data_IF_191579930143
#
_entry.id   IF_191579930143
#
_cell.length_a   1.000
_cell.length_b   1.000
_cell.length_c   1.000
_cell.angle_alpha   90.00
_cell.angle_beta   90.00
_cell.angle_gamma   90.00
#
_symmetry.space_group_name_H-M   'P 1'
#
loop_
_entity.id
_entity.type
_entity.pdbx_description
1 polymer ?
#
# COMPACT_ATOMS: atom_id res chain seq x y z
N UNK A 1 20.32 4.80 -7.58
CA UNK A 1 20.21 5.76 -6.87
C UNK A 1 19.68 5.15 -5.90
N UNK A 2 18.13 5.35 -5.29
CA UNK A 2 17.19 4.61 -4.51
C UNK A 2 17.32 3.10 -4.08
N UNK A 3 17.53 2.07 -5.18
CA UNK A 3 18.07 0.94 -5.31
C UNK A 3 19.25 0.81 -4.67
N UNK A 4 20.15 1.17 -5.27
CA UNK A 4 21.56 1.36 -4.15
C UNK A 4 21.63 1.49 -3.04
N UNK A 5 20.83 2.58 -2.45
CA UNK A 5 20.45 2.86 -0.84
C UNK A 5 19.69 1.67 -0.42
N UNK A 6 18.69 0.90 -0.87
CA UNK A 6 17.75 0.46 -0.03
C UNK A 6 18.61 -0.96 -0.01
N UNK A 7 19.66 -1.33 -1.18
CA UNK A 7 20.07 -2.71 -1.02
C UNK A 7 21.56 -2.95 -0.25
N UNK A 8 22.08 -1.21 -0.18
CA UNK A 8 23.15 -1.03 0.86
C UNK A 8 22.74 -1.26 2.19
N UNK A 9 21.45 -0.38 2.47
CA UNK A 9 21.10 -0.34 4.17
C UNK A 9 20.50 -1.55 4.31
N UNK A 10 20.18 -2.55 3.52
CA UNK A 10 19.25 -3.40 3.75
C UNK A 10 20.62 -4.59 4.26
N UNK A 11 21.62 -4.93 3.47
CA UNK A 11 23.00 -5.51 3.75
C UNK A 11 23.62 -4.88 4.51
N UNK A 12 23.57 -3.99 5.38
CA UNK A 12 24.10 -3.26 6.25
C UNK A 12 23.24 -3.73 7.54
N UNK A 13 22.15 -3.66 7.39
CA UNK A 13 21.08 -3.87 9.17
C UNK A 13 21.04 -5.58 9.17
N UNK A 14 21.08 -6.36 7.89
CA UNK A 14 21.06 -7.18 8.23
C UNK A 14 22.45 -8.31 8.61
N UNK A 15 23.71 -7.62 8.45
CA UNK A 15 24.88 -8.00 8.93
C UNK A 15 25.11 -7.68 10.43
N UNK A 16 24.26 -7.23 10.50
CA UNK A 16 24.42 -6.02 12.10
C UNK A 16 22.88 -7.24 12.78
N UNK A 17 21.88 -7.43 12.57
CA UNK A 17 20.76 -8.11 12.91
C UNK A 17 20.16 -8.79 11.49
N UNK A 18 20.58 -10.53 12.16
CA UNK A 18 19.71 -11.27 10.59
C UNK A 18 18.41 -11.10 10.36
N UNK A 19 17.87 -11.17 11.94
CA UNK A 19 16.23 -11.67 12.18
C UNK A 19 15.48 -10.12 11.36
N UNK A 20 16.14 -8.94 11.51
CA UNK A 20 15.58 -7.25 11.31
C UNK A 20 14.37 -7.63 9.93
N UNK A 21 13.27 -7.73 10.27
CA UNK A 21 12.74 -7.31 8.98
C UNK A 21 12.61 -5.54 8.02
N UNK A 22 12.86 -5.44 7.03
CA UNK A 22 13.39 -4.40 6.30
C UNK A 22 12.07 -4.02 5.92
N UNK A 23 11.50 -3.04 5.55
CA UNK A 23 10.59 -2.58 4.79
C UNK A 23 10.03 -1.35 4.19
N UNK A 24 9.32 -0.96 3.48
CA UNK A 24 9.56 0.09 2.91
C UNK A 24 7.95 0.64 2.82
N UNK A 25 7.42 2.02 3.01
CA UNK A 25 5.88 2.66 2.57
C UNK A 25 6.03 3.09 1.69
N UNK A 26 5.35 2.81 0.52
CA UNK A 26 5.23 3.39 -0.59
C UNK A 26 3.52 4.10 -1.11
N UNK A 27 3.10 5.19 -1.93
CA UNK A 27 2.04 5.44 -2.35
C UNK A 27 1.69 4.32 -3.55
N UNK A 28 0.33 4.09 -3.45
CA UNK A 28 -0.02 3.28 -4.88
C UNK A 28 -0.20 4.01 -5.79
N UNK A 29 -0.16 4.96 -6.32
CA UNK A 29 0.10 5.64 -7.73
C UNK A 29 1.12 5.31 -8.17
N UNK A 30 1.92 3.98 -8.73
CA UNK A 30 2.79 3.65 -9.22
C UNK A 30 3.33 4.85 -10.26
N UNK A 31 2.86 5.04 -11.47
CA UNK A 31 3.42 5.85 -12.42
C UNK A 31 3.77 7.16 -11.94
N UNK A 32 3.07 8.30 -11.05
CA UNK A 32 4.16 9.54 -10.76
C UNK A 32 5.39 8.89 -9.78
N UNK A 33 5.34 7.84 -9.24
CA UNK A 33 6.51 7.31 -8.24
C UNK A 33 8.03 7.16 -9.58
N UNK A 34 7.36 6.36 -10.53
CA UNK A 34 8.26 5.85 -11.48
C UNK A 34 8.69 7.13 -12.19
N UNK A 35 7.77 7.91 -12.70
CA UNK A 35 8.41 9.09 -13.36
C UNK A 35 9.52 10.43 -12.58
N UNK A 36 9.32 10.00 -11.01
CA UNK A 36 10.38 10.85 -10.50
C UNK A 36 11.52 9.82 -9.94
N UNK A 37 11.63 8.51 -10.37
CA UNK A 37 12.54 7.78 -10.25
C UNK A 37 13.03 6.65 -8.80
N UNK A 38 11.44 6.29 -8.60
CA UNK A 38 10.92 5.55 -7.47
C UNK A 38 10.38 4.27 -8.18
N UNK A 39 10.97 3.21 -8.85
CA UNK A 39 10.29 1.81 -9.07
C UNK A 39 10.40 1.06 -7.79
N UNK A 40 9.50 1.12 -7.15
CA UNK A 40 8.83 0.58 -6.15
C UNK A 40 8.28 -1.20 -6.68
N UNK A 41 8.42 -1.42 -8.04
CA UNK A 41 7.73 -2.64 -8.31
C UNK A 41 8.79 -4.03 -8.07
N UNK A 42 8.55 -5.02 -8.39
CA UNK A 42 9.69 -6.34 -8.96
C UNK A 42 10.52 -5.53 -9.95
N UNK A 43 11.56 -6.37 -10.08
CA UNK A 43 12.71 -5.80 -11.10
C UNK A 43 12.07 -7.12 -12.71
N UNK A 44 10.93 -7.94 -12.40
CA UNK A 44 10.51 -8.47 -13.16
C UNK A 44 8.85 -7.55 -13.99
N UNK A 45 8.97 -6.76 -13.15
CA UNK A 45 7.44 -5.90 -13.95
C UNK A 45 8.13 -5.21 -14.92
N UNK A 46 7.77 -5.57 -16.41
CA UNK A 46 7.77 -4.49 -17.41
C UNK A 46 6.85 -3.33 -17.48
N UNK A 47 7.58 -2.26 -16.85
CA UNK A 47 6.44 -1.21 -16.67
C UNK A 47 6.44 -0.42 -18.16
N UNK A 48 7.50 -1.11 -19.41
CA UNK A 48 7.49 -0.16 -20.50
C UNK A 48 6.13 -0.80 -21.23
N UNK A 49 5.89 -2.33 -20.84
CA UNK A 49 4.63 -2.31 -21.57
C UNK A 49 2.84 -2.30 -21.55
N UNK A 50 3.13 -1.22 -20.23
CA UNK A 50 1.78 -1.02 -19.49
C UNK A 50 2.46 0.99 -20.08
N UNK A 51 3.35 1.62 -19.77
CA UNK A 51 3.71 3.30 -20.08
C UNK A 51 4.51 3.56 -21.33
N UNK A 52 4.05 4.11 -22.46
CA UNK A 52 4.96 4.11 -23.24
C UNK A 52 6.63 5.11 -23.34
N UNK A 53 5.82 5.72 -22.08
CA UNK A 53 7.32 6.66 -21.56
C UNK A 53 8.04 6.26 -20.88
N UNK A 54 8.02 4.80 -20.18
CA UNK A 54 8.84 4.14 -19.38
C UNK A 54 9.64 3.18 -20.07
N UNK A 55 11.10 3.36 -19.88
CA UNK A 55 12.44 2.66 -20.32
C UNK A 55 12.06 1.45 -19.67
N UNK A 56 12.64 0.13 -20.20
CA UNK A 56 13.04 -1.07 -20.25
C UNK A 56 14.43 -1.51 -19.08
N UNK A 57 15.68 -0.21 -19.45
CA UNK A 57 16.00 -0.39 -18.27
C UNK A 57 16.29 0.38 -17.10
N UNK A 58 15.15 0.85 -16.58
CA UNK A 58 14.45 0.54 -15.21
C UNK A 58 14.07 0.03 -14.73
N UNK A 59 13.55 -1.33 -14.84
CA UNK A 59 12.42 -2.41 -14.41
C UNK A 59 14.34 -2.97 -13.33
N UNK A 60 15.56 -2.94 -13.93
CA UNK A 60 16.39 -3.80 -13.38
C UNK A 60 16.78 -2.75 -11.94
N UNK A 61 15.81 -1.50 -11.51
CA UNK A 61 16.15 -0.93 -10.61
C UNK A 61 14.65 -1.20 -9.56
N UNK A 62 13.49 -2.01 -10.17
CA UNK A 62 12.34 -2.82 -9.17
C UNK A 62 13.08 -3.26 -7.96
N UNK A 63 12.53 -2.63 -6.22
CA UNK A 63 12.94 -2.61 -5.74
C UNK A 63 12.31 -3.73 -4.59
N UNK A 64 10.93 -4.01 -5.29
CA UNK A 64 10.07 -5.00 -4.56
C UNK A 64 10.81 -5.98 -3.57
N UNK A 65 11.86 -7.04 -4.56
CA UNK A 65 12.58 -8.33 -3.86
C UNK A 65 13.60 -7.72 -2.53
N UNK A 66 13.80 -6.73 -2.78
CA UNK A 66 14.84 -6.20 -1.25
C UNK A 66 14.03 -6.05 -0.02
N UNK A 67 12.47 -6.23 -0.48
CA UNK A 67 11.97 -5.80 0.80
C UNK A 67 11.08 -6.80 1.35
N UNK A 68 11.16 -7.16 2.82
CA UNK A 68 10.52 -8.08 3.33
C UNK A 68 8.65 -8.00 3.73
N UNK A 69 8.65 -6.54 3.57
CA UNK A 69 6.99 -5.88 3.66
C UNK A 69 7.02 -4.97 2.69
N UNK A 70 5.70 -4.61 2.43
CA UNK A 70 5.78 -3.32 1.71
C UNK A 70 4.11 -2.51 2.03
N UNK A 71 4.32 -1.46 2.73
CA UNK A 71 3.03 -0.93 3.25
C UNK A 71 2.22 0.24 2.07
N UNK A 72 1.71 -0.36 1.04
CA UNK A 72 0.78 1.03 0.31
C UNK A 72 -0.40 1.54 0.28
N UNK A 73 0.24 2.80 0.34
CA UNK A 73 -0.62 3.69 0.78
C UNK A 73 -1.95 3.77 -0.43
N UNK A 74 -2.85 2.88 -0.27
CA UNK A 74 -4.61 3.20 -1.21
C UNK A 74 -5.06 4.47 -0.70
N UNK A 75 -4.86 5.16 -0.99
CA UNK A 75 -5.04 7.16 -0.48
C UNK A 75 -6.41 7.24 -1.61
N UNK A 76 -7.79 6.34 -1.29
CA UNK A 76 -8.42 6.74 -2.25
C UNK A 76 -9.60 7.68 -1.30
N UNK A 77 -10.71 8.43 -1.80
CA UNK A 77 -12.04 9.05 -0.42
C UNK A 77 -12.43 7.60 -0.42
N UNK A 78 -13.20 7.80 0.85
CA UNK A 78 -14.25 6.85 1.38
C UNK A 78 -15.70 5.90 0.71
N UNK A 79 -15.78 7.25 -0.60
CA UNK A 79 -17.13 6.55 -1.15
C UNK A 79 -15.91 5.98 -2.75
N UNK A 80 -14.82 5.49 -2.47
CA UNK A 80 -14.00 4.92 -3.16
C UNK A 80 -13.20 3.38 -2.87
N UNK A 81 -13.97 2.57 -2.01
CA UNK A 81 -13.48 1.43 -1.19
C UNK A 81 -12.96 0.17 -2.40
N UNK A 82 -14.41 -0.18 -2.63
CA UNK A 82 -14.02 -1.00 -3.81
C UNK A 82 -13.98 -0.81 -5.26
N UNK A 83 -13.16 -1.31 -6.11
CA UNK A 83 -12.97 -1.61 -7.77
C UNK A 83 -11.88 -2.44 -7.99
N UNK A 84 -11.77 -2.34 -9.24
CA UNK A 84 -10.41 -3.18 -9.71
C UNK A 84 -9.44 -1.88 -10.27
N UNK A 85 -9.47 -0.88 -10.62
CA UNK A 85 -8.83 0.32 -11.26
C UNK A 85 -8.22 1.04 -10.19
N UNK A 86 -7.16 2.27 -10.61
CA UNK A 86 -6.88 3.05 -9.68
C UNK A 86 -7.58 3.93 -8.87
N UNK A 87 -6.86 4.68 -7.91
CA UNK A 87 -7.98 5.35 -7.10
C UNK A 87 -9.21 5.09 -6.66
N UNK A 88 -9.29 3.68 -6.20
CA UNK A 88 -9.80 2.67 -5.42
C UNK A 88 -8.98 2.01 -4.31
N UNK A 89 -9.19 1.89 -3.11
CA UNK A 89 -8.71 1.22 -1.91
C UNK A 89 -8.36 -0.37 -2.44
N UNK A 90 -9.10 -0.91 -3.11
CA UNK A 90 -9.12 -2.55 -3.17
C UNK A 90 -8.60 -2.51 -4.51
N UNK A 91 -8.52 -1.31 -5.83
CA UNK A 91 -7.70 -1.61 -7.03
C UNK A 91 -6.31 -1.25 -7.09
N UNK A 92 -6.46 -0.30 -5.88
CA UNK A 92 -4.80 -0.28 -5.43
C UNK A 92 -3.68 -1.17 -4.90
N UNK A 93 -4.23 -1.35 -3.94
CA UNK A 93 -3.86 -3.27 -3.55
C UNK A 93 -3.50 -4.33 -4.74
N UNK A 94 -4.72 -4.44 -5.22
CA UNK A 94 -4.55 -5.28 -6.59
C UNK A 94 -3.32 -4.81 -7.38
N UNK A 95 -3.24 -4.02 -7.94
CA UNK A 95 -2.14 -3.17 -9.11
C UNK A 95 -0.95 -3.35 -8.43
N UNK A 96 -0.95 -3.45 -6.63
CA UNK A 96 0.45 -3.61 -6.05
C UNK A 96 0.69 -5.00 -5.66
N UNK A 97 0.33 -5.71 -5.77
CA UNK A 97 -0.06 -7.68 -5.96
C UNK A 97 0.44 -7.69 -6.95
N UNK A 98 0.07 -6.94 -8.19
CA UNK A 98 0.45 -7.23 -9.69
C UNK A 98 1.65 -6.49 -10.25
N UNK A 99 1.94 -5.72 -9.70
CA UNK A 99 3.39 -4.50 -9.90
C UNK A 99 4.47 -5.89 -9.06
N UNK A 100 4.39 -5.84 -7.82
CA UNK A 100 5.44 -6.80 -6.89
C UNK A 100 5.63 -8.12 -7.33
N UNK A 101 4.88 -9.04 -7.99
CA UNK A 101 5.05 -9.84 -8.80
C UNK A 101 5.30 -10.92 -7.71
N UNK A 102 4.82 -10.96 -6.67
CA UNK A 102 5.08 -12.01 -5.48
C UNK A 102 6.65 -11.68 -5.03
N UNK A 103 7.35 -10.60 -5.44
CA UNK A 103 8.76 -10.27 -4.92
C UNK A 103 9.22 -9.72 -3.52
N UNK A 104 8.11 -9.38 -3.34
CA UNK A 104 7.97 -8.93 -1.45
C UNK A 104 7.07 -9.70 -0.64
N UNK A 105 7.43 -11.05 0.12
CA UNK A 105 6.22 -11.75 0.92
C UNK A 105 5.15 -11.24 1.61
N UNK A 106 5.22 -9.57 1.84
CA UNK A 106 3.88 -9.22 1.93
C UNK A 106 3.75 -8.02 2.28
N UNK A 107 2.47 -7.65 1.32
CA UNK A 107 2.23 -6.28 0.88
C UNK A 107 0.98 -6.11 1.45
N UNK A 108 0.67 -4.47 2.57
CA UNK A 108 -0.14 -4.42 3.18
C UNK A 108 -0.74 -3.09 2.48
N UNK A 109 -2.26 -2.89 1.92
CA UNK A 109 -2.83 -2.00 1.94
C UNK A 109 -3.51 -1.58 2.87
N UNK A 110 -3.43 0.22 2.77
CA UNK A 110 -4.35 0.87 3.63
C UNK A 110 -4.75 2.25 2.99
N UNK A 111 -5.75 2.87 4.06
CA UNK A 111 -5.77 4.54 3.64
C UNK A 111 -5.30 5.32 4.45
N UNK A 112 -5.46 6.21 3.96
CA UNK A 112 -4.86 7.54 4.65
C UNK A 112 -6.35 8.32 5.65
N UNK A 113 -6.91 8.12 6.46
CA UNK A 113 -8.47 9.16 7.18
C UNK A 113 -8.05 10.55 7.48
N UNK A 114 -6.64 10.79 7.66
CA UNK A 114 -6.30 12.44 7.76
C UNK A 114 -6.83 12.67 6.59
N UNK A 115 -6.80 12.11 5.45
CA UNK A 115 -7.07 13.65 4.71
C UNK A 115 -8.34 13.41 4.06
N UNK A 116 -9.33 12.93 4.73
CA UNK A 116 -10.79 12.45 4.77
C UNK A 116 -11.20 13.48 5.56
N UNK A 117 -10.55 13.47 7.12
CA UNK A 117 -11.55 14.71 7.26
C UNK A 117 -11.00 16.35 7.37
N UNK A 118 -9.72 15.94 6.64
CA UNK A 118 -9.59 17.43 5.34
C UNK A 118 -10.32 18.12 4.84
N UNK A 119 -11.38 17.04 4.26
CA UNK A 119 -12.82 17.04 3.32
C UNK A 119 -14.09 17.19 4.46
N UNK A 120 -14.39 18.51 5.03
CA UNK A 120 -15.71 18.60 5.20
C UNK A 120 -16.90 18.53 4.82
N UNK A 121 -16.46 17.86 3.51
CA UNK A 121 -17.88 17.68 3.11
C UNK A 121 -18.04 16.14 3.31
N UNK A 122 -17.46 14.88 3.26
CA UNK A 122 -17.53 13.87 3.79
C UNK A 122 -18.25 13.67 5.50
N UNK A 123 -19.30 12.65 5.30
CA UNK A 123 -19.94 13.15 6.44
C UNK A 123 -19.02 11.78 7.26
N UNK A 124 -19.45 12.00 8.76
CA UNK A 124 -18.63 11.13 9.47
C UNK A 124 -19.08 9.95 9.66
N UNK A 125 -20.57 9.25 8.85
CA UNK A 125 -20.70 8.05 9.14
C UNK A 125 -20.49 7.34 7.77
N UNK A 126 -20.01 8.07 6.48
CA UNK A 126 -19.48 7.70 5.26
C UNK A 126 -18.39 7.34 5.53
N UNK A 127 -17.50 7.72 6.18
CA UNK A 127 -16.15 7.81 6.78
C UNK A 127 -15.85 5.83 8.01
N UNK A 128 -16.95 6.71 8.82
CA UNK A 128 -17.10 4.89 9.90
C UNK A 128 -17.31 3.77 8.83
N UNK A 129 -18.24 4.02 7.94
CA UNK A 129 -18.33 2.90 7.08
C UNK A 129 -17.02 2.55 6.29
N UNK A 130 -16.78 3.42 5.50
CA UNK A 130 -15.65 3.55 4.40
C UNK A 130 -14.34 2.95 5.74
N UNK A 131 -14.10 3.12 6.70
CA UNK A 131 -13.07 2.61 7.40
C UNK A 131 -13.44 0.92 7.89
N UNK A 132 -14.50 0.50 8.08
CA UNK A 132 -15.04 -1.02 7.91
C UNK A 132 -14.59 -1.41 6.68
N UNK A 133 -15.15 -0.75 5.67
CA UNK A 133 -15.15 -1.42 4.71
C UNK A 133 -13.55 -1.95 4.01
N UNK A 134 -12.74 -0.73 4.22
CA UNK A 134 -11.60 -0.54 3.58
C UNK A 134 -10.67 -1.83 3.88
N UNK A 135 -10.73 -2.38 5.53
CA UNK A 135 -10.12 -3.43 6.18
C UNK A 135 -10.08 -4.98 4.98
N UNK A 136 -11.83 -5.09 4.69
CA UNK A 136 -12.02 -6.24 4.11
C UNK A 136 -11.57 -5.99 2.34
N UNK A 137 -12.03 -5.02 1.99
CA UNK A 137 -11.15 -4.58 0.80
C UNK A 137 -9.40 -4.48 0.27
N UNK A 138 -8.64 -4.25 1.38
CA UNK A 138 -7.50 -4.42 1.28
C UNK A 138 -6.97 -5.63 1.66
N UNK A 139 -7.29 -6.52 2.78
CA UNK A 139 -6.76 -7.75 3.22
C UNK A 139 -7.14 -8.86 2.36
N UNK A 140 -8.57 -8.66 1.75
CA UNK A 140 -8.33 -9.57 0.07
C UNK A 140 -7.90 -9.44 -1.34
N UNK A 141 -7.58 -8.15 -1.22
CA UNK A 141 -6.68 -7.72 -2.48
C UNK A 141 -4.90 -8.29 -1.97
N UNK A 142 -4.56 -7.77 -0.81
CA UNK A 142 -3.24 -7.72 -0.11
C UNK A 142 -3.03 -9.10 0.80
N UNK A 143 -1.79 -8.76 1.33
CA UNK A 143 -1.50 -9.74 2.34
C UNK A 143 -1.93 -8.96 3.94
N UNK A 144 -2.40 -7.68 3.68
CA UNK A 144 -2.31 -7.08 4.96
C UNK A 144 -3.06 -6.01 4.79
N UNK A 145 -3.32 -5.42 5.88
CA UNK A 145 -3.97 -4.09 5.97
C UNK A 145 -3.08 -3.27 7.26
N UNK A 146 -3.02 -1.99 6.81
CA UNK A 146 -2.97 -1.05 7.91
C UNK A 146 -3.27 0.39 7.40
N UNK A 147 -3.23 1.32 8.43
CA UNK A 147 -4.09 2.38 8.42
C UNK A 147 -3.54 3.32 9.02
N UNK A 148 -3.72 4.80 7.74
CA UNK A 148 -2.27 6.00 8.47
C UNK A 148 -4.36 7.17 8.83
N UNK A 149 -4.40 7.83 9.76
CA UNK A 149 -3.04 7.13 11.19
C UNK A 149 -3.85 6.98 12.43
N UNK A 150 -3.08 6.59 13.50
CA UNK A 150 -4.00 6.68 14.83
C UNK A 150 -4.23 7.68 15.04
N UNK A 151 -3.74 8.74 14.97
CA UNK A 151 -4.09 10.26 15.65
C UNK A 151 -5.48 10.64 15.32
N UNK A 152 -6.05 10.26 14.16
CA UNK A 152 -7.30 10.56 13.57
C UNK A 152 -8.37 9.76 14.16
N UNK A 153 -8.16 8.45 14.03
CA UNK A 153 -9.12 7.34 14.24
C UNK A 153 -9.46 7.56 15.93
N UNK A 154 -8.55 8.40 16.83
CA UNK A 154 -8.36 8.55 18.15
C UNK A 154 -9.50 9.64 18.75
N UNK A 155 -9.19 10.49 17.32
CA UNK A 155 -9.92 11.90 17.42
C UNK A 155 -11.11 12.02 17.25
N UNK A 156 -11.49 11.16 16.46
CA UNK A 156 -13.11 10.97 15.79
C UNK A 156 -13.76 9.21 16.35
N UNK A 157 -12.90 9.20 17.41
CA UNK A 157 -13.36 7.51 17.88
C UNK A 157 -13.91 6.69 17.09
N UNK A 158 -12.98 6.12 16.39
CA UNK A 158 -13.54 5.63 15.13
C UNK A 158 -12.74 3.87 15.07
N UNK A 159 -12.16 3.67 16.65
CA UNK A 159 -11.50 2.22 16.80
C UNK A 159 -12.36 0.74 16.94
N UNK A 160 -14.02 1.49 17.02
CA UNK A 160 -14.89 0.16 16.87
C UNK A 160 -15.02 -0.23 15.16
N UNK A 161 -14.46 0.74 14.23
CA UNK A 161 -15.49 0.65 12.98
C UNK A 161 -14.09 -0.55 12.84
N UNK A 162 -12.77 -0.04 13.07
CA UNK A 162 -11.32 -0.90 12.51
C UNK A 162 -11.74 -2.14 13.05
N UNK A 163 -11.98 -2.52 14.30
CA UNK A 163 -12.34 -3.52 14.85
C UNK A 163 -13.36 -4.74 13.94
N UNK A 164 -14.60 -3.93 13.70
CA UNK A 164 -15.75 -4.74 13.12
C UNK A 164 -15.13 -4.98 11.58
N UNK A 165 -14.27 -4.24 10.72
CA UNK A 165 -13.69 -4.92 9.42
C UNK A 165 -12.57 -5.55 9.97
N UNK A 166 -12.20 -5.70 10.92
CA UNK A 166 -11.01 -7.09 10.97
C UNK A 166 -12.03 -8.47 12.06
N UNK A 167 -12.43 -7.97 12.53
CA UNK A 167 -13.65 -8.98 13.16
C UNK A 167 -14.54 -9.85 11.55
N UNK A 168 -14.75 -8.88 10.88
CA UNK A 168 -15.52 -9.48 9.84
C UNK A 168 -14.77 -9.99 8.57
N UNK A 169 -13.59 -9.84 8.76
CA UNK A 169 -12.56 -10.90 8.03
C UNK A 169 -12.21 -12.26 8.48
N UNK A 170 -11.53 -12.49 9.59
CA UNK A 170 -11.46 -13.12 10.70
C UNK A 170 -12.23 -14.37 10.63
N UNK A 171 -13.90 -13.89 10.43
CA UNK A 171 -15.20 -14.65 10.87
C UNK A 171 -15.43 -15.38 9.59
N UNK A 172 -14.41 -15.16 8.74
CA UNK A 172 -15.12 -16.10 7.35
C UNK A 172 -14.10 -17.13 6.84
N UNK A 173 -13.52 -17.48 7.85
CA UNK A 173 -12.07 -18.96 7.74
C UNK A 173 -13.20 -20.16 9.20
#
# INVERSE_FOLDING_TARGET
MIYDFFKRTKEELKAVKPGLKFGAYTGAWYPSYFEVGVNWASPDYDTSSKFSWATKKYMDYGYADLMDQMLIGAYASPARVYGTTEWTMQGFCLLAKERTMGACPMVAGGPDVGNWDADDKVPQEEENRAITASVAACINACDGYFLFDMIHLKKADQWSYVKTGIDGVIKKD
#
